data_IF_261306532666
#
_entry.id   IF_261306532666
#
_cell.length_a   1.000
_cell.length_b   1.000
_cell.length_c   1.000
_cell.angle_alpha   90.00
_cell.angle_beta   90.00
_cell.angle_gamma   90.00
#
_symmetry.space_group_name_H-M   'P 1'
#
loop_
_entity.id
_entity.type
_entity.pdbx_description
1 polymer ?
#
# COMPACT_ATOMS: atom_id res chain seq x y z
N UNK A 1 7.70 -25.19 -60.05
CA UNK A 1 6.96 -25.82 -59.06
C UNK A 1 7.98 -25.31 -57.96
N UNK A 2 8.39 -24.36 -57.95
CA UNK A 2 9.34 -23.52 -56.61
C UNK A 2 8.46 -22.28 -56.41
N UNK A 3 7.75 -21.99 -56.96
CA UNK A 3 6.87 -20.50 -56.61
C UNK A 3 5.98 -20.80 -55.14
N UNK A 4 5.26 -22.44 -55.31
CA UNK A 4 4.30 -22.52 -54.39
C UNK A 4 5.32 -22.85 -53.02
N UNK A 5 6.19 -23.52 -52.85
CA UNK A 5 6.46 -23.93 -51.82
C UNK A 5 7.32 -22.69 -50.93
N UNK A 6 8.00 -21.96 -51.71
CA UNK A 6 8.31 -20.45 -51.02
C UNK A 6 6.88 -19.64 -50.52
N UNK A 7 5.94 -19.46 -51.31
CA UNK A 7 4.84 -19.00 -50.59
C UNK A 7 4.14 -19.56 -49.35
N UNK A 8 4.27 -21.19 -49.21
CA UNK A 8 3.63 -21.68 -48.31
C UNK A 8 4.69 -21.73 -46.88
N UNK A 9 6.32 -21.68 -47.29
CA UNK A 9 7.58 -21.68 -46.45
C UNK A 9 7.05 -19.53 -45.81
N UNK A 10 6.55 -18.82 -46.86
CA UNK A 10 6.54 -17.55 -45.81
C UNK A 10 4.98 -17.34 -45.10
N UNK A 11 3.96 -17.98 -45.34
CA UNK A 11 2.96 -18.13 -44.52
C UNK A 11 3.38 -18.52 -43.41
N UNK A 12 3.90 -19.66 -43.30
CA UNK A 12 4.15 -20.18 -41.79
C UNK A 12 5.38 -19.67 -41.00
N UNK A 13 5.91 -18.49 -41.62
CA UNK A 13 6.89 -17.77 -40.73
C UNK A 13 5.94 -16.38 -40.25
N UNK A 14 5.14 -16.18 -40.89
CA UNK A 14 4.42 -15.24 -40.35
C UNK A 14 3.75 -15.80 -39.40
N UNK A 15 2.96 -16.70 -39.58
CA UNK A 15 2.13 -17.20 -38.44
C UNK A 15 2.91 -17.80 -37.35
N UNK A 16 4.20 -18.40 -37.43
CA UNK A 16 5.05 -18.22 -36.56
C UNK A 16 5.11 -17.02 -35.45
N UNK A 17 5.52 -15.85 -36.47
CA UNK A 17 5.59 -14.83 -35.88
C UNK A 17 4.97 -14.13 -34.83
N UNK A 18 3.61 -14.12 -35.72
CA UNK A 18 2.39 -13.79 -34.85
C UNK A 18 1.92 -14.20 -33.71
N UNK A 19 1.93 -15.82 -33.89
CA UNK A 19 1.77 -16.69 -32.58
C UNK A 19 2.78 -16.07 -31.36
N UNK A 20 3.96 -15.64 -31.40
CA UNK A 20 4.66 -14.96 -30.51
C UNK A 20 4.80 -13.57 -30.04
N UNK A 21 4.27 -12.87 -30.97
CA UNK A 21 3.56 -11.78 -30.43
C UNK A 21 2.25 -11.90 -29.49
N UNK A 22 1.38 -12.70 -29.70
CA UNK A 22 0.20 -13.17 -29.16
C UNK A 22 0.79 -13.64 -27.63
N UNK A 23 1.44 -14.75 -27.45
CA UNK A 23 2.11 -14.84 -26.14
C UNK A 23 2.95 -13.68 -25.53
N UNK A 24 3.69 -13.09 -25.92
CA UNK A 24 4.11 -11.72 -25.29
C UNK A 24 3.30 -10.94 -24.86
N UNK A 25 2.23 -10.63 -25.41
CA UNK A 25 0.97 -9.63 -25.32
C UNK A 25 0.46 -10.27 -24.13
N UNK A 26 -0.17 -11.59 -23.82
CA UNK A 26 -0.27 -12.34 -22.91
C UNK A 26 0.61 -12.23 -21.61
N UNK A 27 2.05 -12.60 -21.90
CA UNK A 27 2.86 -12.39 -20.55
C UNK A 27 2.60 -11.20 -20.35
N UNK A 28 2.79 -10.19 -20.80
CA UNK A 28 2.89 -8.48 -20.40
C UNK A 28 1.58 -7.99 -19.80
N UNK A 29 0.07 -8.47 -20.02
CA UNK A 29 -0.73 -8.62 -19.32
C UNK A 29 -1.00 -9.21 -17.64
N UNK A 30 -0.59 -10.39 -17.96
CA UNK A 30 -0.50 -11.03 -16.47
C UNK A 30 0.56 -10.85 -15.59
N UNK A 31 1.78 -10.02 -16.26
CA UNK A 31 2.43 -9.20 -15.22
C UNK A 31 1.97 -8.01 -14.30
N UNK A 32 1.37 -7.79 -14.98
CA UNK A 32 0.49 -5.81 -14.46
C UNK A 32 -0.41 -6.25 -13.70
N UNK A 33 -0.75 -7.36 -13.99
CA UNK A 33 -2.15 -7.98 -12.92
C UNK A 33 -1.60 -8.10 -11.58
N UNK A 34 -0.29 -8.84 -11.85
CA UNK A 34 0.64 -9.15 -10.49
C UNK A 34 0.86 -8.47 -9.68
N UNK A 35 1.38 -7.20 -10.27
CA UNK A 35 2.12 -6.02 -9.71
C UNK A 35 1.11 -5.15 -8.80
N UNK A 36 -0.13 -5.40 -9.40
CA UNK A 36 -1.76 -4.64 -8.22
C UNK A 36 -1.76 -5.15 -7.13
N UNK A 37 -1.82 -6.36 -7.18
CA UNK A 37 -2.20 -7.38 -5.94
C UNK A 37 -0.96 -7.01 -4.83
N UNK A 38 0.08 -7.46 -5.76
CA UNK A 38 1.11 -6.95 -4.51
C UNK A 38 1.09 -5.87 -3.96
N UNK A 39 1.01 -4.75 -4.50
CA UNK A 39 0.56 -3.93 -3.90
C UNK A 39 -0.29 -3.77 -2.53
N UNK A 40 -1.13 -4.24 -2.98
CA UNK A 40 -2.75 -4.30 -2.16
C UNK A 40 -2.50 -4.95 -0.66
N UNK A 41 -1.59 -6.55 -1.33
CA UNK A 41 -0.90 -6.80 -0.08
C UNK A 41 -0.03 -6.37 0.79
N UNK A 42 0.55 -5.86 0.41
CA UNK A 42 1.75 -4.69 0.79
C UNK A 42 0.89 -3.52 1.79
N UNK A 43 0.50 -3.27 1.56
CA UNK A 43 -0.88 -2.10 2.10
C UNK A 43 -1.34 -2.45 3.29
N UNK A 44 -2.21 -3.52 3.23
CA UNK A 44 -2.34 -4.33 4.30
C UNK A 44 -1.60 -5.05 5.46
N UNK A 45 -0.59 -5.30 4.80
CA UNK A 45 0.86 -5.50 5.78
C UNK A 45 1.10 -4.48 7.05
N UNK A 46 1.45 -3.31 5.77
CA UNK A 46 1.62 -2.22 6.59
C UNK A 46 0.81 -1.68 7.44
N UNK A 47 -0.68 -1.58 7.39
CA UNK A 47 -1.50 -1.21 8.17
C UNK A 47 -1.88 -1.97 9.34
N UNK A 48 -1.85 -3.63 9.37
CA UNK A 48 -2.20 -4.27 10.33
C UNK A 48 -0.42 -4.34 11.30
N UNK A 49 0.90 -4.09 10.39
CA UNK A 49 1.60 -3.69 11.43
C UNK A 49 1.31 -2.30 11.96
N UNK A 50 1.15 -1.56 11.63
CA UNK A 50 1.14 0.06 12.43
C UNK A 50 -0.44 -0.13 13.32
N UNK A 51 -0.54 -0.97 13.50
CA UNK A 51 -2.13 -1.10 14.42
C UNK A 51 -2.04 -2.51 15.51
N UNK A 52 -1.42 -3.66 14.86
CA UNK A 52 -1.20 -4.71 15.81
C UNK A 52 -0.14 -4.84 16.14
N UNK A 53 1.09 -4.25 15.73
CA UNK A 53 2.85 -4.25 15.97
C UNK A 53 2.64 -3.48 17.62
N UNK A 54 3.50 -4.05 18.09
CA UNK A 54 3.68 -3.72 19.76
C UNK A 54 4.99 -2.47 19.44
N UNK A 55 5.45 -2.66 18.86
CA UNK A 55 6.60 -1.60 18.22
C UNK A 55 6.30 -0.38 17.06
N UNK A 56 4.92 -0.27 17.10
CA UNK A 56 4.19 0.69 16.16
C UNK A 56 3.32 1.18 17.26
N UNK A 57 2.11 1.81 17.13
CA UNK A 57 0.76 2.04 17.68
C UNK A 57 -0.29 1.07 19.09
N UNK A 58 0.34 -0.25 18.52
CA UNK A 58 -0.47 -0.90 19.63
C UNK A 58 -0.42 -0.56 21.21
N UNK A 59 -1.29 -0.86 21.93
CA UNK A 59 -1.34 -0.77 23.19
C UNK A 59 -0.83 -1.95 23.92
N UNK A 60 0.35 -2.18 24.62
CA UNK A 60 1.04 -3.41 24.85
C UNK A 60 1.16 -3.39 26.55
N UNK A 61 1.01 -4.27 27.57
CA UNK A 61 1.03 -4.04 28.90
C UNK A 61 2.03 -5.41 29.61
N UNK A 62 1.59 -6.51 28.94
CA UNK A 62 2.24 -7.77 29.21
C UNK A 62 1.99 -8.44 27.61
N UNK A 63 0.97 -7.68 26.99
CA UNK A 63 0.44 -8.69 25.90
C UNK A 63 -0.38 -7.23 24.96
N UNK A 64 -0.68 -7.67 23.65
CA UNK A 64 -0.96 -6.54 22.57
C UNK A 64 -2.53 -6.68 23.25
N UNK A 65 -2.93 -5.28 22.81
CA UNK A 65 -4.31 -5.13 23.22
C UNK A 65 -4.94 -4.90 21.72
N UNK A 66 -5.58 -6.04 21.30
CA UNK A 66 -6.06 -5.42 19.89
C UNK A 66 -7.30 -4.25 20.03
N UNK A 67 -7.47 -3.37 18.92
CA UNK A 67 -8.09 -1.87 18.96
C UNK A 67 -7.85 -1.12 19.70
N UNK A 68 -6.97 -1.69 20.66
CA UNK A 68 -6.26 0.12 21.50
C UNK A 68 -4.71 0.31 21.37
N UNK A 69 -4.62 1.55 21.03
CA UNK A 69 -3.14 2.19 20.67
C UNK A 69 -2.71 2.99 21.81
N UNK A 70 -1.64 3.49 22.06
CA UNK A 70 -1.04 4.26 22.71
C UNK A 70 -0.68 5.66 22.19
N UNK A 71 -1.06 6.54 23.02
CA UNK A 71 -1.11 7.88 23.10
C UNK A 71 0.63 8.31 22.93
N UNK A 72 1.37 7.44 23.50
CA UNK A 72 2.69 7.96 23.71
C UNK A 72 3.71 7.27 22.58
N UNK A 73 3.32 6.11 21.45
CA UNK A 73 3.60 5.95 20.39
C UNK A 73 3.05 6.81 19.27
N UNK A 74 2.46 7.56 19.59
CA UNK A 74 1.41 8.82 18.26
C UNK A 74 2.68 9.44 18.79
N UNK A 75 4.03 9.26 17.68
CA UNK A 75 4.74 10.69 17.24
C UNK A 75 5.54 10.25 16.21
N UNK A 76 6.07 10.70 15.24
CA UNK A 76 6.92 10.73 14.15
C UNK A 76 8.30 10.12 14.50
N UNK A 77 8.88 10.57 15.36
CA UNK A 77 10.17 9.61 15.56
C UNK A 77 9.94 8.30 15.57
N UNK A 78 8.49 8.08 16.58
CA UNK A 78 8.73 6.55 16.79
C UNK A 78 8.09 5.78 15.59
N UNK A 79 6.82 6.22 14.92
CA UNK A 79 6.25 5.97 14.19
C UNK A 79 7.36 5.60 12.32
N UNK A 80 8.13 6.31 12.27
CA UNK A 80 9.44 6.39 11.15
C UNK A 80 10.12 4.79 11.43
N UNK A 81 10.41 4.74 13.02
CA UNK A 81 11.18 3.35 13.21
C UNK A 81 10.36 2.06 12.99
N UNK A 82 9.03 2.43 12.67
CA UNK A 82 8.18 1.16 12.46
C UNK A 82 7.57 0.94 11.44
N UNK A 83 7.78 2.17 10.77
CA UNK A 83 7.61 1.85 8.99
C UNK A 83 8.57 1.70 8.19
N UNK A 84 8.29 1.08 7.26
CA UNK A 84 9.46 0.80 6.28
C UNK A 84 9.43 2.05 5.13
N UNK A 85 10.63 2.40 4.72
CA UNK A 85 10.94 3.19 3.70
C UNK A 85 10.32 2.84 2.47
N UNK A 86 10.23 3.52 1.58
CA UNK A 86 9.67 3.68 0.08
C UNK A 86 8.19 3.98 0.04
N UNK A 87 7.22 3.94 1.31
CA UNK A 87 5.78 4.31 1.40
C UNK A 87 5.52 5.79 2.22
N UNK A 88 4.61 6.57 1.36
CA UNK A 88 4.48 7.66 2.18
C UNK A 88 2.83 7.32 2.80
N UNK A 89 3.22 7.82 4.53
CA UNK A 89 1.80 7.75 5.06
C UNK A 89 1.30 8.96 6.03
N UNK A 90 0.26 9.25 5.96
CA UNK A 90 -0.44 10.00 6.68
C UNK A 90 -1.14 9.46 7.98
N UNK A 91 -1.21 9.85 8.79
CA UNK A 91 -1.72 9.42 10.17
C UNK A 91 -2.65 10.33 10.81
N UNK A 92 -3.96 10.87 10.60
CA UNK A 92 -4.58 11.33 11.48
C UNK A 92 -5.83 10.67 12.56
N UNK A 93 -5.37 11.22 13.94
CA UNK A 93 -6.05 10.67 14.79
C UNK A 93 -7.01 11.81 15.48
N UNK A 94 -8.18 11.66 15.41
CA UNK A 94 -9.03 11.85 16.06
C UNK A 94 -9.70 11.48 17.03
N UNK A 95 -9.81 12.49 18.22
CA UNK A 95 -10.12 12.09 19.57
C UNK A 95 -10.64 12.99 20.48
N UNK A 96 -12.10 12.56 21.45
CA UNK A 96 -12.73 13.70 21.83
C UNK A 96 -13.15 15.01 21.05
N UNK A 97 -12.10 16.39 21.00
CA UNK A 97 -12.11 17.35 20.34
C UNK A 97 -10.75 17.95 19.41
N UNK A 98 -10.18 16.79 19.92
CA UNK A 98 -8.65 16.99 19.55
C UNK A 98 -8.31 16.45 18.12
N UNK A 99 -7.80 16.75 17.13
CA UNK A 99 -7.21 15.96 15.86
C UNK A 99 -5.42 16.48 15.63
N UNK A 100 -4.82 15.36 15.71
CA UNK A 100 -3.76 15.18 14.96
C UNK A 100 -3.34 14.27 14.42
N UNK A 101 -1.91 15.05 13.68
CA UNK A 101 -1.54 14.09 12.12
C UNK A 101 -0.29 14.29 12.22
N UNK A 102 0.63 13.20 11.55
CA UNK A 102 1.72 12.93 11.31
C UNK A 102 2.03 12.16 9.99
N UNK A 103 2.83 12.81 9.49
CA UNK A 103 3.46 12.14 7.90
C UNK A 103 4.32 11.74 8.26
N UNK A 104 4.83 10.74 7.67
CA UNK A 104 5.85 9.42 7.39
C UNK A 104 6.48 9.85 5.84
N UNK A 105 7.73 9.84 5.87
CA UNK A 105 8.52 10.19 4.71
C UNK A 105 7.49 11.19 3.44
N UNK A 106 7.74 12.44 3.73
CA UNK A 106 7.09 13.55 3.61
C UNK A 106 7.19 13.49 2.14
N UNK A 107 8.13 13.45 1.29
CA UNK A 107 8.48 13.39 0.22
C UNK A 107 7.65 12.50 -0.67
N UNK A 108 7.04 11.90 -0.30
CA UNK A 108 5.53 11.12 -0.72
C UNK A 108 4.26 11.16 -0.02
N UNK A 109 4.43 11.49 1.38
CA UNK A 109 2.96 12.00 1.68
C UNK A 109 2.27 13.26 1.56
N UNK A 110 2.83 14.61 1.37
CA UNK A 110 3.07 15.18 0.76
C UNK A 110 1.71 15.26 -0.99
N UNK A 111 2.54 13.94 -1.17
CA UNK A 111 1.97 13.84 -2.50
C UNK A 111 0.22 13.35 -2.82
N UNK A 112 -0.11 12.90 -1.29
CA UNK A 112 -1.14 12.17 -1.10
C UNK A 112 -2.44 13.09 -2.20
N UNK A 113 -2.29 14.21 -2.18
CA UNK A 113 -3.81 14.98 -2.94
C UNK A 113 -3.88 14.54 -4.39
N UNK A 114 -2.27 14.09 -5.08
CA UNK A 114 -2.35 13.49 -6.42
C UNK A 114 -2.86 12.46 -6.49
N UNK A 115 -3.25 11.64 -5.53
CA UNK A 115 -3.88 10.25 -5.52
C UNK A 115 -5.15 10.03 -6.78
N UNK A 116 -5.82 10.64 -7.58
CA UNK A 116 -6.39 10.92 -8.58
C UNK A 116 -5.37 10.08 -10.20
N UNK A 117 -4.06 10.43 -9.89
CA UNK A 117 -3.11 9.80 -11.08
C UNK A 117 -2.85 7.95 -10.47
N UNK A 118 -4.02 7.49 -10.56
CA UNK A 118 -3.95 5.93 -10.89
C UNK A 118 -2.60 5.44 -11.50
N UNK A 119 -2.35 6.43 -12.25
CA UNK A 119 -1.14 5.54 -13.37
C UNK A 119 0.34 5.29 -12.72
N UNK A 120 0.47 6.46 -11.54
CA UNK A 120 1.66 6.73 -10.95
C UNK A 120 1.60 6.70 -9.86
N UNK A 121 0.83 6.82 -9.04
CA UNK A 121 -0.15 6.13 -7.85
C UNK A 121 -0.32 4.98 -7.23
N UNK A 122 -0.21 4.40 -6.25
CA UNK A 122 -1.11 3.89 -5.71
C UNK A 122 -1.42 3.97 -4.49
N UNK A 123 -2.73 4.28 -4.15
CA UNK A 123 -3.24 5.26 -2.87
C UNK A 123 -4.12 4.24 -2.19
N UNK A 124 -3.84 4.00 -0.82
CA UNK A 124 -5.45 3.84 0.04
C UNK A 124 -5.52 4.56 1.45
N UNK A 125 -6.63 4.63 2.00
CA UNK A 125 -7.20 5.03 2.43
C UNK A 125 -8.03 3.96 3.44
N UNK A 126 -8.21 3.81 4.82
CA UNK A 126 -8.54 3.21 5.76
C UNK A 126 -9.06 4.27 7.19
N UNK A 127 -9.88 3.73 7.49
CA UNK A 127 -10.61 4.38 8.79
C UNK A 127 -10.87 3.37 9.86
N UNK A 128 -10.04 3.53 10.89
CA UNK A 128 -10.38 2.63 12.28
C UNK A 128 -10.93 3.20 12.81
N UNK A 129 -11.54 2.32 14.08
CA UNK A 129 -12.65 2.96 15.36
C UNK A 129 -11.94 2.20 16.44
N UNK A 130 -11.25 2.79 16.96
CA UNK A 130 -10.32 2.36 18.22
C UNK A 130 -10.21 2.96 19.50
N UNK A 131 -9.59 2.41 20.41
CA UNK A 131 -9.51 3.01 22.07
C UNK A 131 -7.74 3.59 21.77
N UNK A 132 -7.95 4.86 22.36
CA UNK A 132 -6.58 5.46 22.64
C UNK A 132 -6.62 5.58 24.06
N UNK A 133 -5.47 4.56 24.39
CA UNK A 133 -4.82 4.66 25.78
C UNK A 133 -4.26 6.01 25.96
N UNK A 134 -4.30 6.67 26.92
CA UNK A 134 -3.41 7.79 27.68
C UNK A 134 -3.20 7.81 29.04
N UNK A 135 -1.98 7.10 29.83
CA UNK A 135 -1.68 6.53 30.77
C UNK A 135 -3.23 5.89 31.46
N UNK A 136 -4.39 6.35 32.08
CA UNK A 136 -4.91 5.68 32.69
C UNK A 136 -6.34 5.71 32.25
N UNK A 137 -6.52 6.76 31.24
CA UNK A 137 -7.83 6.55 30.12
C UNK A 137 -8.09 6.33 28.98
N UNK A 138 -8.82 5.65 28.67
CA UNK A 138 -9.66 4.88 27.93
C UNK A 138 -10.69 6.15 26.76
N UNK A 139 -9.95 6.26 25.78
CA UNK A 139 -10.60 7.66 24.88
C UNK A 139 -10.86 7.00 23.52
N UNK A 140 -12.51 6.55 23.47
CA UNK A 140 -12.86 6.37 22.21
C UNK A 140 -12.09 7.64 21.02
N UNK A 141 -11.41 6.89 19.83
CA UNK A 141 -10.73 7.74 18.45
C UNK A 141 -10.77 7.02 17.46
N UNK A 142 -10.30 7.74 16.50
CA UNK A 142 -10.61 7.71 14.54
C UNK A 142 -9.17 7.43 14.54
N UNK A 143 -8.98 6.26 13.78
CA UNK A 143 -7.62 6.62 13.25
C UNK A 143 -7.91 6.83 11.93
N UNK A 144 -7.63 7.70 10.88
CA UNK A 144 -7.61 7.63 9.65
C UNK A 144 -5.63 7.50 8.74
N UNK A 145 -5.72 6.23 8.38
CA UNK A 145 -4.36 6.05 7.60
C UNK A 145 -4.59 6.11 6.11
N UNK A 146 -3.78 7.00 5.59
CA UNK A 146 -3.28 7.17 4.13
C UNK A 146 -2.40 6.63 3.67
N UNK A 147 -1.85 6.00 3.30
CA UNK A 147 -1.54 5.19 2.21
C UNK A 147 -0.75 5.90 0.78
N UNK A 148 0.31 6.49 0.43
CA UNK A 148 0.76 5.93 -0.83
C UNK A 148 1.81 5.63 -1.12
N UNK A 149 1.92 5.04 -2.73
CA UNK A 149 3.04 4.52 -2.84
C UNK A 149 3.49 4.43 -4.54
N UNK A 150 4.89 4.79 -5.02
CA UNK A 150 5.03 4.78 -6.32
C UNK A 150 4.49 3.39 -6.66
N UNK A 151 3.97 3.22 -8.26
CA UNK A 151 3.99 2.05 -8.95
C UNK A 151 5.10 2.02 -9.93
#
# INVERSE_FOLDING_TARGET
>A
MDIAKESIYWIFRIMAVSLIIVILIIMIGSISDHEVEDNKIKSEILRNKIILDENCLAYSDHRVHLGMIDKKKFNELHLENCINEGIGVVLNLTYDNFSEEILINDDLADKIDFCYDEKTFYCEREIYYLILKDDSAEIPSTLIIDAIRLK
#
